data_IF_157426813096
#
_entry.id   IF_157426813096
#
_cell.length_a   1.000
_cell.length_b   1.000
_cell.length_c   1.000
_cell.angle_alpha   90.00
_cell.angle_beta   90.00
_cell.angle_gamma   90.00
#
_symmetry.space_group_name_H-M   'P 1'
#
loop_
_entity.id
_entity.type
_entity.pdbx_description
1 polymer ?
#
# COMPACT_ATOMS: atom_id res chain seq x y z
N UNK A 1 14.72 2.06 12.76
CA UNK A 1 13.95 2.98 11.38
C UNK A 1 12.84 1.99 12.66
N UNK A 2 11.30 3.21 12.67
CA UNK A 2 10.62 3.14 13.13
C UNK A 2 9.36 2.15 12.16
N UNK A 3 8.84 1.26 13.13
CA UNK A 3 7.57 0.32 12.58
C UNK A 3 6.88 0.31 11.50
N UNK A 4 6.46 1.80 11.80
CA UNK A 4 5.05 2.54 10.83
C UNK A 4 5.93 2.41 9.85
N UNK A 5 6.99 3.14 9.23
CA UNK A 5 7.85 3.56 7.97
C UNK A 5 8.43 2.32 7.12
N UNK A 6 8.70 1.06 8.00
CA UNK A 6 8.98 0.06 7.47
C UNK A 6 7.47 -0.87 7.15
N UNK A 7 6.57 -0.65 7.44
CA UNK A 7 5.28 -1.26 7.13
C UNK A 7 5.18 -0.44 5.66
N UNK A 8 4.80 0.73 5.78
CA UNK A 8 4.69 1.88 4.82
C UNK A 8 5.61 1.44 3.50
N UNK A 9 6.85 0.87 3.31
CA UNK A 9 7.86 0.91 2.41
C UNK A 9 7.49 -0.34 2.11
N UNK A 10 7.14 -1.84 3.09
CA UNK A 10 7.67 -2.98 2.38
C UNK A 10 5.83 -3.46 1.68
N UNK A 11 5.03 -2.61 2.10
CA UNK A 11 3.51 -2.64 1.83
C UNK A 11 3.83 -2.02 0.21
N UNK A 12 4.14 -0.89 0.37
CA UNK A 12 4.75 0.09 -1.53
C UNK A 12 5.16 -1.02 -2.48
N UNK A 13 6.65 -1.85 -1.70
CA UNK A 13 7.38 -2.29 -2.81
C UNK A 13 6.93 -3.82 -3.16
N UNK A 14 5.66 -4.36 -2.16
CA UNK A 14 5.24 -5.50 -2.92
C UNK A 14 4.44 -5.31 -3.85
N UNK A 15 3.12 -4.18 -3.43
CA UNK A 15 2.25 -3.17 -4.77
C UNK A 15 2.98 -3.48 -5.94
N UNK A 16 3.97 -2.72 -5.75
CA UNK A 16 4.84 -2.68 -7.35
C UNK A 16 5.06 -3.80 -7.52
N UNK A 17 5.40 -4.74 -6.92
CA UNK A 17 6.15 -5.65 -7.51
C UNK A 17 5.20 -6.93 -8.25
N UNK A 18 3.51 -6.50 -8.03
CA UNK A 18 2.95 -7.47 -8.29
C UNK A 18 1.95 -6.09 -9.59
N UNK A 19 2.68 -5.50 -10.04
CA UNK A 19 2.17 -4.49 -10.75
C UNK A 19 0.85 -3.68 -10.47
N UNK A 20 0.31 -3.45 -9.35
CA UNK A 20 -0.49 -2.70 -9.28
C UNK A 20 -0.48 -1.34 -8.71
N UNK A 21 -1.36 -1.09 -8.73
CA UNK A 21 -1.98 0.36 -8.50
C UNK A 21 -2.21 0.62 -6.77
N UNK A 22 -2.41 1.78 -6.66
CA UNK A 22 -3.25 1.20 -4.88
C UNK A 22 -4.68 1.75 -5.04
N UNK A 23 -5.09 1.79 -6.51
CA UNK A 23 -6.74 1.96 -6.59
C UNK A 23 -6.86 0.39 -7.03
N UNK A 24 -6.49 -0.51 -7.58
CA UNK A 24 -6.10 -2.08 -7.39
C UNK A 24 -6.36 -2.26 -6.39
N UNK A 25 -5.18 -2.60 -5.75
CA UNK A 25 -5.18 -3.01 -3.89
C UNK A 25 -5.95 -2.73 -3.32
N UNK A 26 -6.59 -1.49 -3.51
CA UNK A 26 -7.81 -1.19 -2.58
C UNK A 26 -9.34 -1.38 -3.22
N UNK A 27 -9.26 -1.57 -4.27
CA UNK A 27 -10.46 -2.76 -4.94
C UNK A 27 -10.24 -4.12 -4.21
N UNK A 28 -9.15 -4.84 -4.21
CA UNK A 28 -9.31 -6.31 -3.38
C UNK A 28 -8.95 -6.46 -1.91
N UNK A 29 -8.74 -5.62 -1.54
CA UNK A 29 -9.11 -5.32 -0.24
C UNK A 29 -10.13 -4.63 0.31
N UNK A 30 -11.28 -4.45 -0.48
CA UNK A 30 -11.73 -3.55 -0.20
C UNK A 30 -12.30 -2.50 0.51
N UNK A 31 -11.22 -1.45 0.45
CA UNK A 31 -10.80 -0.40 0.82
C UNK A 31 -10.82 0.97 0.03
N UNK A 32 -10.39 2.24 -0.21
CA UNK A 32 -10.52 2.93 -1.38
C UNK A 32 -9.18 3.24 -1.13
N UNK A 33 -8.23 3.47 -2.52
CA UNK A 33 -6.88 4.23 -2.68
C UNK A 33 -6.73 4.94 -1.96
N UNK A 34 -7.60 5.83 -1.30
CA UNK A 34 -6.76 6.82 -0.18
C UNK A 34 -6.20 6.14 1.02
N UNK A 35 -6.94 5.09 1.41
CA UNK A 35 -6.33 4.22 2.57
C UNK A 35 -5.40 3.52 2.00
N UNK A 36 -5.09 3.50 0.92
CA UNK A 36 -4.02 2.49 0.85
C UNK A 36 -3.16 3.72 0.94
N UNK A 37 -3.07 4.84 0.24
CA UNK A 37 -2.10 6.21 0.30
C UNK A 37 -1.72 6.08 1.50
N UNK A 38 -2.32 6.40 2.85
CA UNK A 38 -2.33 6.80 3.85
C UNK A 38 -1.32 5.61 4.57
N UNK A 39 -1.48 4.14 4.23
CA UNK A 39 -0.55 3.06 4.77
C UNK A 39 0.57 3.47 4.21
N UNK A 40 1.11 3.84 3.16
CA UNK A 40 2.18 3.59 2.57
C UNK A 40 3.10 5.47 2.77
N UNK A 41 2.71 6.11 3.76
CA UNK A 41 2.86 7.22 3.82
C UNK A 41 4.05 7.18 5.62
#
# INVERSE_FOLDING_TARGET
MDKRQLFAKRLRELRKSKGLTQKELGRRLNVTEAAVGMWEQ
#
